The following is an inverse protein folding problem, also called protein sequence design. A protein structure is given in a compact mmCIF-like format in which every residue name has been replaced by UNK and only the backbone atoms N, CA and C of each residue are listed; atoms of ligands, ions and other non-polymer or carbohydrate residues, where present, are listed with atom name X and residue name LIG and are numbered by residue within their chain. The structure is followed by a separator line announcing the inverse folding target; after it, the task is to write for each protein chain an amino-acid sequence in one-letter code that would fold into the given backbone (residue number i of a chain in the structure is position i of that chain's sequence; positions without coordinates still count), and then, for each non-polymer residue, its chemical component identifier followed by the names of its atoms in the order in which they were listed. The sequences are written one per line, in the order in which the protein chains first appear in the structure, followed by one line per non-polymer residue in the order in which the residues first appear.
data_IF_023728597158
#
_entry.id   IF_023728597158
#
_cell.length_a   1.000
_cell.length_b   1.000
_cell.length_c   1.000
_cell.angle_alpha   90.00
_cell.angle_beta   90.00
_cell.angle_gamma   90.00
#
_symmetry.space_group_name_H-M   'P 1'
#
loop_
_entity.id
_entity.type
_entity.pdbx_description
1 polymer ?
#
# COMPACT_ATOMS: atom_id res chain seq x y z
N UNK A 1 -9.14 8.79 -4.99
CA UNK A 1 -9.86 9.62 -3.90
C UNK A 1 -11.00 10.79 -5.15
N UNK A 2 -10.12 11.42 -6.56
CA UNK A 2 -11.44 12.08 -6.53
C UNK A 2 -12.93 11.99 -7.04
N UNK A 3 -13.22 11.24 -7.23
CA UNK A 3 -14.89 10.02 -7.12
C UNK A 3 -14.94 10.01 -5.78
N UNK A 4 -15.00 9.44 -4.93
CA UNK A 4 -14.76 9.25 -3.85
C UNK A 4 -14.79 10.59 -2.45
N UNK A 5 -14.33 11.74 -3.13
CA UNK A 5 -14.33 13.31 -2.75
C UNK A 5 -13.53 12.82 -1.06
N UNK A 6 -12.60 12.25 -1.32
CA UNK A 6 -11.65 12.14 0.22
C UNK A 6 -10.36 12.46 -0.43
N UNK A 7 -9.40 12.87 0.91
CA UNK A 7 -7.68 13.21 0.63
C UNK A 7 -7.29 11.97 0.64
N UNK A 8 -5.60 12.05 -0.20
CA UNK A 8 -5.15 10.93 -0.85
C UNK A 8 -4.24 10.45 0.67
N UNK A 9 -4.26 10.84 1.87
CA UNK A 9 -3.75 10.92 3.02
C UNK A 9 -4.71 9.93 4.16
N UNK A 10 -6.02 9.95 3.79
CA UNK A 10 -7.61 9.20 4.00
C UNK A 10 -7.42 7.90 3.09
N UNK A 11 -6.44 7.77 2.75
CA UNK A 11 -6.67 6.62 2.04
C UNK A 11 -6.01 5.38 2.18
N UNK A 12 -6.27 3.96 2.10
CA UNK A 12 -5.14 3.45 1.79
C UNK A 12 -5.23 2.71 0.33
N UNK A 13 -4.10 2.43 -0.40
CA UNK A 13 -3.84 1.70 -1.73
C UNK A 13 -3.06 0.29 -1.48
N UNK A 14 -3.77 -1.03 -2.29
CA UNK A 14 -3.27 -2.01 -1.97
C UNK A 14 -2.52 -2.08 -3.53
N UNK A 15 -0.91 -2.51 -3.19
CA UNK A 15 0.01 -2.36 -4.70
C UNK A 15 0.48 -3.46 -4.69
N UNK A 16 1.17 -3.98 -5.46
CA UNK A 16 2.13 -5.10 -5.93
C UNK A 16 3.36 -4.46 -7.20
N UNK A 17 3.47 -3.39 -7.36
CA UNK A 17 4.55 -2.70 -8.34
C UNK A 17 5.00 -1.71 -7.22
N UNK A 18 6.52 -1.22 -7.90
CA UNK A 18 6.97 -0.36 -6.97
C UNK A 18 6.88 1.07 -7.53
N UNK A 19 6.46 0.69 -9.05
CA UNK A 19 5.99 2.50 -9.40
C UNK A 19 5.06 2.87 -8.51
N UNK A 20 3.93 2.00 -7.99
CA UNK A 20 2.58 2.79 -7.80
C UNK A 20 2.91 2.77 -6.11
N UNK A 21 3.58 1.87 -5.62
CA UNK A 21 3.94 2.19 -3.93
C UNK A 21 4.94 3.71 -3.88
N UNK A 22 5.73 4.13 -5.22
CA UNK A 22 6.38 5.29 -5.13
C UNK A 22 5.49 6.19 -5.38
N UNK A 23 4.68 6.40 -5.89
CA UNK A 23 3.43 7.06 -6.39
C UNK A 23 2.47 7.58 -5.54
N UNK A 24 2.26 6.48 -4.40
CA UNK A 24 1.35 6.43 -3.55
C UNK A 24 1.72 7.38 -2.10
N UNK A 25 3.52 7.33 -1.75
CA UNK A 25 4.25 7.94 -1.21
C UNK A 25 4.11 9.44 -1.75
N UNK A 26 4.53 9.48 -2.50
CA UNK A 26 4.32 11.24 -3.24
C UNK A 26 2.87 11.65 -2.64
N UNK A 27 1.80 11.16 -3.49
CA UNK A 27 0.53 11.32 -3.27
C UNK A 27 0.08 11.46 -1.78
N UNK A 28 0.93 11.32 -0.47
CA UNK A 28 0.88 11.31 0.71
C UNK A 28 -0.36 9.76 1.11
N UNK A 29 -0.36 9.14 0.50
CA UNK A 29 -1.39 8.33 0.34
C UNK A 29 -0.62 7.00 1.41
N UNK A 30 -0.95 5.84 2.11
CA UNK A 30 -0.28 4.79 2.68
C UNK A 30 -0.56 3.67 1.54
N UNK A 31 1.18 3.09 1.21
CA UNK A 31 0.45 1.78 0.17
C UNK A 31 0.94 0.33 1.31
N UNK A 32 0.11 -0.37 1.11
CA UNK A 32 -0.01 -1.39 1.65
C UNK A 32 0.33 -2.56 0.27
N UNK A 33 1.84 -3.58 0.54
CA UNK A 33 2.19 -4.20 -0.54
C UNK A 33 2.14 -5.77 -0.22
N UNK A 34 1.60 -6.43 -1.41
CA UNK A 34 1.71 -8.24 -0.94
C UNK A 34 3.13 -8.47 -1.77
N UNK A 35 3.94 -9.22 -0.62
CA UNK A 35 5.23 -9.72 -1.32
C UNK A 35 4.70 -10.50 -2.52
N UNK A 36 5.36 -10.18 -3.50
CA UNK A 36 5.58 -10.88 -4.78
C UNK A 36 6.47 -11.69 -5.19
N UNK A 37 7.03 -12.27 -5.74
CA UNK A 37 8.06 -13.13 -6.55
C UNK A 37 8.87 -12.16 -7.45
N UNK A 38 8.34 -10.94 -7.27
CA UNK A 38 8.77 -9.71 -8.51
C UNK A 38 9.57 -8.91 -7.86
N UNK A 39 9.34 -8.62 -6.56
CA UNK A 39 9.77 -7.13 -5.77
C UNK A 39 10.56 -8.16 -4.51
N UNK A 40 11.95 -7.55 -4.45
CA UNK A 40 13.00 -8.09 -3.32
C UNK A 40 12.39 -6.88 -2.22
N UNK A 41 13.24 -7.27 -0.93
CA UNK A 41 13.04 -6.38 -0.06
C UNK A 41 13.29 -5.47 -0.40
N UNK A 42 14.58 -4.28 -0.84
CA UNK A 42 14.94 -3.42 -0.88
C UNK A 42 14.15 -2.33 -1.58
N UNK A 43 13.34 -2.94 -2.96
CA UNK A 43 12.43 -2.25 -3.38
C UNK A 43 10.99 -1.48 -2.62
N UNK A 44 10.56 -2.84 -1.46
CA UNK A 44 9.56 -2.43 -0.69
C UNK A 44 9.90 -1.66 0.61
N UNK A 45 11.03 -1.58 0.96
CA UNK A 45 11.47 -0.35 1.89
C UNK A 45 11.04 0.70 1.63
N UNK A 46 10.33 1.32 0.52
CA UNK A 46 9.66 2.23 0.42
C UNK A 46 7.86 2.27 1.32
N UNK A 47 7.39 1.22 0.91
CA UNK A 47 6.46 0.60 1.57
C UNK A 47 5.54 1.09 2.96
N UNK A 48 4.72 1.44 2.82
CA UNK A 48 4.27 1.15 4.57
C UNK A 48 4.11 0.39 5.49
N UNK A 49 3.46 -0.54 4.60
CA UNK A 49 3.65 -1.96 5.29
C UNK A 49 3.51 -3.18 4.08
N UNK A 50 4.33 -4.24 4.77
CA UNK A 50 4.53 -5.44 3.81
C UNK A 50 3.78 -6.42 4.26
N UNK A 51 2.66 -7.00 3.69
CA UNK A 51 2.13 -8.53 4.07
C UNK A 51 2.74 -9.38 3.41
N UNK A 52 2.70 -11.19 3.73
CA UNK A 52 2.83 -12.14 3.16
C UNK A 52 1.68 -12.86 2.80
N UNK A 53 0.25 -12.61 3.41
CA UNK A 53 -0.77 -13.09 2.97
C UNK A 53 -2.26 -11.85 3.06
N UNK A 54 -3.09 -12.18 2.37
CA UNK A 54 -4.28 -11.60 2.29
C UNK A 54 -4.72 -11.79 3.48
N UNK A 55 -4.88 -12.73 4.50
CA UNK A 55 -5.06 -13.36 6.40
C UNK A 55 -4.36 -12.07 6.98
N UNK A 56 -3.51 -11.42 6.73
CA UNK A 56 -2.64 -10.22 7.40
C UNK A 56 -3.36 -8.93 7.17
N UNK A 57 -4.07 -8.41 5.80
CA UNK A 57 -4.82 -7.71 5.56
C UNK A 57 -5.80 -7.12 6.56
N UNK A 58 -6.67 -8.47 6.43
CA UNK A 58 -7.67 -8.30 7.53
C UNK A 58 -8.10 -7.29 8.76
N UNK A 59 -7.18 -7.55 9.85
CA UNK A 59 -7.00 -6.80 11.28
C UNK A 59 -6.97 -5.03 10.32
N UNK A 60 -5.99 -5.21 9.50
CA UNK A 60 -5.53 -3.77 9.66
C UNK A 60 -6.55 -2.90 8.82
N UNK A 61 -7.69 -3.66 7.90
CA UNK A 61 -8.93 -3.06 7.45
C UNK A 61 -9.74 -3.00 8.34
N UNK A 62 -9.91 -4.04 9.48
CA UNK A 62 -10.79 -3.62 10.51
C UNK A 62 -10.76 -2.34 11.68
N UNK A 63 -9.16 -2.23 11.63
CA UNK A 63 -9.02 -1.62 12.26
C UNK A 63 -8.76 0.06 12.29
N UNK A 64 -9.01 0.16 10.78
CA UNK A 64 -8.52 1.77 10.32
C UNK A 64 -9.51 2.36 9.94
#
# INVERSE_FOLDING_TARGET
MRILKVEPKDCIVFEDSLNDIKAAALAGTKAYTLRSAFLDDEDLKSANSLFSSYHELLPVIIDW
#
